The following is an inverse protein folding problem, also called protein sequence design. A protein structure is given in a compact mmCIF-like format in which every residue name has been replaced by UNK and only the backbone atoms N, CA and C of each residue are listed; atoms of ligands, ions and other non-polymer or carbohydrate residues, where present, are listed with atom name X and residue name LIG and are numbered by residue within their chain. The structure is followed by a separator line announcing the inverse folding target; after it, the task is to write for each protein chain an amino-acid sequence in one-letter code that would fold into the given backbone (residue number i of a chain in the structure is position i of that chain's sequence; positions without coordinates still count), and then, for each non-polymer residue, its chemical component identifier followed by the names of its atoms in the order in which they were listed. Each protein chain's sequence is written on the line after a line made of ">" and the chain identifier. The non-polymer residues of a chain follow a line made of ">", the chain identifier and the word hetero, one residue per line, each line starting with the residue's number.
data_IF_687215024765
#
_entry.id   IF_687215024765
#
_cell.length_a   1.000
_cell.length_b   1.000
_cell.length_c   1.000
_cell.angle_alpha   90.00
_cell.angle_beta   90.00
_cell.angle_gamma   90.00
#
_symmetry.space_group_name_H-M   'P 1'
#
loop_
_entity.id
_entity.type
_entity.pdbx_description
1 polymer ?
#
# COMPACT_ATOMS: atom_id res chain seq x y z
N UNK A 1 -33.51 16.63 -6.98
CA UNK A 1 -32.20 16.97 -6.06
C UNK A 1 -31.46 15.87 -5.93
N UNK A 2 -29.86 15.78 -6.46
CA UNK A 2 -29.10 14.48 -6.92
C UNK A 2 -28.37 13.70 -5.66
N UNK A 3 -28.47 12.57 -5.55
CA UNK A 3 -27.83 12.29 -5.06
C UNK A 3 -27.51 10.42 -5.36
N UNK A 4 -26.82 10.72 -7.16
CA UNK A 4 -26.11 9.62 -7.24
C UNK A 4 -24.96 9.37 -6.79
N UNK A 5 -25.17 8.44 -5.15
CA UNK A 5 -24.22 7.75 -4.49
C UNK A 5 -23.24 6.73 -5.52
N UNK A 6 -22.67 7.49 -6.62
CA UNK A 6 -21.49 6.95 -7.05
C UNK A 6 -20.29 5.80 -6.64
N UNK A 7 -20.62 4.75 -6.62
CA UNK A 7 -19.65 3.64 -6.32
C UNK A 7 -18.65 3.99 -6.84
N UNK A 8 -17.68 4.70 -7.14
CA UNK A 8 -16.83 5.03 -8.28
C UNK A 8 -15.71 3.34 -8.44
N UNK A 9 -16.34 2.70 -8.79
CA UNK A 9 -16.05 1.60 -8.91
C UNK A 9 -13.47 1.56 -9.37
N UNK A 10 -13.02 1.33 -8.30
CA UNK A 10 -11.71 1.59 -8.25
C UNK A 10 -11.32 1.72 -9.84
N UNK A 11 -10.81 2.91 -10.39
CA UNK A 11 -10.23 3.05 -11.60
C UNK A 11 -9.50 1.87 -12.11
N UNK A 12 -9.62 1.90 -12.77
CA UNK A 12 -8.14 0.20 -13.43
C UNK A 12 -6.87 1.03 -12.79
N UNK A 13 -6.35 2.31 -13.03
CA UNK A 13 -5.34 2.94 -12.90
C UNK A 13 -4.75 2.77 -11.33
N UNK A 14 -5.69 3.14 -10.68
CA UNK A 14 -5.37 3.01 -9.13
C UNK A 14 -4.68 1.92 -8.31
N UNK A 15 -5.64 0.61 -9.22
CA UNK A 15 -5.61 -0.92 -8.52
C UNK A 15 -3.53 -1.14 -9.14
N UNK A 16 -3.67 -0.65 -10.00
CA UNK A 16 -2.17 -0.65 -11.08
C UNK A 16 -0.83 0.12 -10.04
N UNK A 17 -1.32 1.44 -9.53
CA UNK A 17 -0.60 1.66 -9.08
C UNK A 17 -0.41 1.37 -7.99
N UNK A 18 -0.97 0.70 -7.05
CA UNK A 18 -1.33 0.20 -5.66
C UNK A 18 -0.74 -0.99 -5.49
N UNK A 19 -0.84 -1.39 -6.98
CA UNK A 19 0.11 -2.83 -7.08
C UNK A 19 1.25 -2.53 -6.69
N UNK A 20 1.62 -1.93 -7.67
CA UNK A 20 3.20 -0.93 -8.15
C UNK A 20 3.69 -0.70 -6.58
N UNK A 21 3.15 -0.19 -5.84
CA UNK A 21 3.44 0.43 -4.22
C UNK A 21 3.38 -0.78 -3.35
N UNK A 22 3.16 -1.97 -3.66
CA UNK A 22 2.69 -3.03 -2.69
C UNK A 22 4.22 -3.24 -3.29
N UNK A 23 4.46 -3.99 -4.10
CA UNK A 23 5.09 -4.70 -4.89
C UNK A 23 6.78 -4.14 -4.38
N UNK A 24 7.02 -2.65 -4.42
CA UNK A 24 8.22 -1.92 -3.70
C UNK A 24 8.34 -2.36 -2.57
N UNK A 25 7.16 -1.85 -1.79
CA UNK A 25 7.37 -1.93 -0.68
C UNK A 25 7.92 -2.97 0.06
N UNK A 26 7.28 -4.33 -0.43
CA UNK A 26 7.59 -5.79 -0.12
C UNK A 26 9.33 -6.26 -0.67
N UNK A 27 9.69 -5.96 -1.89
CA UNK A 27 10.95 -6.10 -2.46
C UNK A 27 11.68 -4.73 -1.29
N UNK A 28 11.91 -3.63 -1.09
CA UNK A 28 12.71 -3.38 0.05
C UNK A 28 12.44 -3.88 1.14
N UNK A 29 11.29 -4.47 1.91
CA UNK A 29 11.50 -4.68 3.44
C UNK A 29 11.80 -6.05 3.24
N UNK A 30 12.03 -7.12 1.97
CA UNK A 30 12.89 -8.73 1.52
C UNK A 30 14.58 -8.19 1.63
N UNK A 31 14.80 -6.60 1.23
CA UNK A 31 16.44 -6.48 1.20
C UNK A 31 16.58 -5.87 2.82
N UNK A 32 16.02 -6.04 3.84
CA UNK A 32 16.38 -5.57 5.46
C UNK A 32 16.57 -3.94 5.31
N UNK A 33 15.60 -3.37 4.21
CA UNK A 33 15.66 -1.77 4.16
C UNK A 33 14.29 -1.35 4.70
N UNK A 34 14.49 -0.09 5.25
CA UNK A 34 13.65 0.71 5.79
C UNK A 34 12.18 0.75 4.95
N UNK A 35 10.66 0.38 4.74
CA UNK A 35 9.79 0.66 4.10
C UNK A 35 8.88 1.96 4.35
N UNK A 36 9.39 2.39 6.00
CA UNK A 36 8.19 3.68 6.25
C UNK A 36 8.65 4.92 5.09
N UNK A 37 9.86 5.09 4.44
CA UNK A 37 9.91 6.10 3.66
C UNK A 37 8.67 6.35 2.17
N UNK A 38 9.03 5.10 1.88
CA UNK A 38 8.18 4.47 0.53
C UNK A 38 6.66 4.84 0.81
N UNK A 39 6.40 3.96 2.09
CA UNK A 39 4.59 4.46 2.56
C UNK A 39 4.19 5.53 2.47
N UNK A 40 4.99 6.25 3.22
CA UNK A 40 5.06 7.66 3.48
C UNK A 40 4.85 8.78 2.22
N UNK A 41 5.21 8.41 0.92
CA UNK A 41 5.25 9.03 -0.41
C UNK A 41 4.35 8.66 -1.19
N UNK A 42 4.15 7.44 -0.38
CA UNK A 42 2.56 6.38 -1.62
C UNK A 42 1.53 6.59 -0.94
N UNK A 43 1.56 7.01 0.17
CA UNK A 43 0.36 7.50 1.47
C UNK A 43 -0.08 8.98 0.87
N UNK A 44 0.37 10.06 0.49
CA UNK A 44 0.06 10.87 -0.18
C UNK A 44 -0.01 11.35 -1.70
N UNK A 45 0.31 10.03 -1.96
CA UNK A 45 -0.27 10.06 -4.12
C UNK A 45 -2.00 10.53 -4.09
N UNK A 46 -1.95 10.91 -4.95
CA UNK A 46 -3.72 11.75 -4.77
C UNK A 46 -4.33 10.96 -5.71
N UNK A 47 -3.90 10.21 -6.50
CA UNK A 47 -4.81 8.79 -7.84
C UNK A 47 -5.23 7.90 -6.92
N UNK A 48 -4.58 7.24 -5.50
CA UNK A 48 -5.06 6.47 -4.80
C UNK A 48 -6.28 7.03 -4.17
N UNK A 49 -7.19 6.21 -3.84
CA UNK A 49 -8.81 6.41 -3.03
C UNK A 49 -8.16 6.19 -1.58
N UNK A 50 -9.48 6.28 -0.91
CA UNK A 50 -9.26 6.25 0.51
C UNK A 50 -9.32 4.03 1.17
N UNK A 51 -9.97 3.87 -0.01
CA UNK A 51 -9.55 2.28 -0.33
C UNK A 51 -8.42 1.68 -0.78
N UNK A 52 -7.79 2.31 -1.68
CA UNK A 52 -6.73 1.58 -1.64
C UNK A 52 -5.39 2.04 -0.85
N UNK A 53 -5.23 3.10 0.21
CA UNK A 53 -4.92 4.03 0.91
C UNK A 53 -4.91 3.47 2.16
N UNK A 54 -6.17 2.18 2.42
CA UNK A 54 -6.37 1.70 3.76
C UNK A 54 -5.71 0.13 3.31
N UNK A 55 -5.65 -0.30 2.23
CA UNK A 55 -4.93 -1.57 1.94
C UNK A 55 -3.68 -1.12 2.20
N UNK A 56 -2.82 0.24 1.59
CA UNK A 56 -1.31 0.15 1.56
C UNK A 56 -1.23 0.58 3.32
N UNK A 57 -1.77 0.73 3.70
CA UNK A 57 -1.66 0.86 5.15
C UNK A 57 -1.95 -0.21 5.57
N UNK A 58 -2.87 -1.11 5.60
CA UNK A 58 -2.27 -2.45 6.12
C UNK A 58 -1.73 -3.59 5.73
N UNK A 59 -1.37 -3.07 4.55
CA UNK A 59 0.23 -3.96 3.61
C UNK A 59 1.24 -3.18 4.45
N UNK A 60 1.57 -2.15 4.94
CA UNK A 60 2.54 -1.48 5.70
C UNK A 60 2.77 -2.11 7.09
N UNK A 61 1.79 -1.98 7.45
CA UNK A 61 1.67 -2.66 9.00
C UNK A 61 1.70 -3.95 9.16
N UNK A 62 1.37 -5.07 7.74
CA UNK A 62 2.03 -6.66 7.87
C UNK A 62 3.82 -6.49 8.12
N UNK A 63 4.02 -5.68 7.22
CA UNK A 63 5.61 -5.97 6.34
C UNK A 63 6.38 -5.70 7.89
N UNK A 64 5.94 -4.47 8.49
CA UNK A 64 6.03 -3.98 10.11
C UNK A 64 6.17 -5.05 10.96
N UNK A 65 5.30 -5.98 10.63
CA UNK A 65 4.71 -6.60 11.75
C UNK A 65 5.31 -8.18 11.56
N UNK A 66 5.87 -8.52 10.49
CA UNK A 66 6.93 -9.66 10.45
C UNK A 66 7.72 -9.66 11.46
N UNK A 67 7.37 -10.47 12.72
CA UNK A 67 8.81 -10.83 13.02
C UNK A 67 9.80 -11.57 12.23
N UNK A 68 11.01 -11.34 12.50
CA UNK A 68 12.37 -11.64 11.07
C UNK A 68 11.99 -13.34 11.46
N UNK A 69 11.14 -14.03 10.59
CA UNK A 69 11.47 -15.35 10.62
C UNK A 69 12.63 -16.04 10.27
N UNK A 70 13.70 -15.30 10.23
CA UNK A 70 15.36 -15.56 9.71
C UNK A 70 16.24 -15.07 10.65
N UNK A 71 16.01 -15.45 12.18
CA UNK A 71 16.99 -16.13 12.99
C UNK A 71 17.36 -17.50 12.48
N UNK A 72 18.14 -17.34 11.52
CA UNK A 72 19.24 -18.94 11.54
C UNK A 72 19.17 -19.27 12.47
N UNK A 73 18.48 -20.66 12.96
CA UNK A 73 19.23 -21.81 14.11
C UNK A 73 19.19 -23.02 13.79
#
# INVERSE_FOLDING_TARGET
>A
MKDDASTRAPTSGSLHILTEYILHMSVTCLGDEDVTPLYEEYIQDSRLGDAEKAELTAIYRSLHSVPSVVAHG
#
